data_IF_750038401889
#
_entry.id   IF_750038401889
#
_cell.length_a   1.000
_cell.length_b   1.000
_cell.length_c   1.000
_cell.angle_alpha   90.00
_cell.angle_beta   90.00
_cell.angle_gamma   90.00
#
_symmetry.space_group_name_H-M   'P 1'
#
loop_
_entity.id
_entity.type
_entity.pdbx_description
1 polymer ?
#
# COMPACT_ATOMS: atom_id res chain seq x y z
N UNK A 1 2.69 22.38 -3.46
CA UNK A 1 3.58 22.31 -4.60
C UNK A 1 2.39 20.90 -5.15
N UNK A 2 2.34 21.65 -6.42
CA UNK A 2 1.38 19.92 -7.38
C UNK A 2 2.49 18.74 -7.15
N UNK A 3 1.43 17.81 -7.19
CA UNK A 3 2.18 15.84 -6.94
C UNK A 3 2.22 15.54 -8.46
N UNK A 4 2.79 15.07 -8.72
CA UNK A 4 2.72 14.32 -10.58
C UNK A 4 2.24 13.14 -9.56
N UNK A 5 0.79 12.99 -10.74
CA UNK A 5 -0.05 11.88 -9.87
C UNK A 5 0.39 10.59 -10.91
N UNK A 6 1.02 10.62 -11.52
CA UNK A 6 1.73 8.95 -12.22
C UNK A 6 3.06 8.93 -11.55
N UNK A 7 4.07 9.65 -11.20
CA UNK A 7 5.32 9.62 -10.55
C UNK A 7 4.88 8.83 -9.38
N UNK A 8 4.04 9.68 -8.71
CA UNK A 8 3.34 9.02 -6.55
C UNK A 8 3.04 7.71 -6.86
N UNK A 9 1.91 7.78 -8.05
CA UNK A 9 1.45 6.43 -7.88
C UNK A 9 2.36 5.28 -8.56
N UNK A 10 3.53 5.32 -9.37
CA UNK A 10 4.27 4.46 -10.01
C UNK A 10 5.56 4.24 -8.53
N UNK A 11 5.62 4.99 -7.87
CA UNK A 11 6.17 4.89 -6.52
C UNK A 11 5.74 4.43 -5.82
N UNK A 12 4.51 4.73 -5.56
CA UNK A 12 3.79 3.64 -4.44
C UNK A 12 3.63 2.57 -4.66
N UNK A 13 2.80 2.12 -6.00
CA UNK A 13 3.21 0.72 -6.35
C UNK A 13 3.98 -0.24 -6.11
N UNK A 14 4.97 0.42 -6.35
CA UNK A 14 6.93 -0.26 -6.58
C UNK A 14 7.00 -0.48 -4.93
N UNK A 15 6.85 0.73 -4.20
CA UNK A 15 7.35 0.30 -2.58
C UNK A 15 6.20 -0.92 -1.98
N UNK A 16 4.61 -0.53 -2.57
CA UNK A 16 4.17 -1.63 -2.42
C UNK A 16 4.22 -3.05 -2.26
N UNK A 17 4.75 -3.04 -3.91
CA UNK A 17 4.60 -4.20 -3.84
C UNK A 17 6.44 -5.02 -3.53
N UNK A 18 7.35 -4.40 -3.58
CA UNK A 18 8.68 -4.80 -2.62
C UNK A 18 8.28 -5.17 -1.03
N UNK A 19 7.10 -4.44 -0.44
CA UNK A 19 6.55 -4.57 1.11
C UNK A 19 6.28 -5.82 1.13
N UNK A 20 4.66 -5.55 0.01
CA UNK A 20 4.13 -7.18 0.03
C UNK A 20 4.99 -8.35 -0.40
N UNK A 21 6.20 -8.47 -1.11
CA UNK A 21 6.75 -9.37 -1.63
C UNK A 21 8.12 -10.46 -0.21
N UNK A 22 7.87 -8.83 0.48
CA UNK A 22 8.79 -8.90 1.91
C UNK A 22 7.94 -9.80 3.03
N UNK A 23 6.86 -9.27 3.06
CA UNK A 23 5.74 -10.00 4.04
C UNK A 23 5.39 -11.22 3.94
N UNK A 24 4.79 -11.28 2.44
CA UNK A 24 4.44 -12.51 1.91
C UNK A 24 5.51 -14.06 1.90
N UNK A 25 7.12 -13.84 2.06
CA UNK A 25 8.19 -14.11 2.03
C UNK A 25 8.32 -14.65 3.47
N UNK A 26 8.19 -13.93 4.71
CA UNK A 26 8.12 -13.71 6.16
C UNK A 26 6.96 -14.76 6.42
N UNK A 27 5.70 -14.58 5.96
CA UNK A 27 4.87 -15.13 6.67
C UNK A 27 4.98 -17.10 5.59
N UNK A 28 5.90 -17.19 4.44
CA UNK A 28 5.78 -18.52 4.12
C UNK A 28 7.38 -19.36 4.60
N UNK A 29 8.17 -18.24 5.20
CA UNK A 29 9.84 -19.25 5.76
C UNK A 29 9.23 -19.44 7.40
N UNK A 30 8.93 -18.26 7.94
CA UNK A 30 8.98 -17.86 9.80
C UNK A 30 7.18 -17.34 9.96
N UNK A 31 6.38 -18.62 9.66
CA UNK A 31 4.71 -18.00 10.17
C UNK A 31 4.62 -17.13 11.43
N UNK A 32 6.15 -18.55 12.34
CA UNK A 32 5.44 -17.75 13.78
C UNK A 32 5.74 -16.71 14.16
N UNK A 33 7.28 -15.83 13.64
CA UNK A 33 7.30 -14.80 13.86
C UNK A 33 6.48 -13.66 13.24
N UNK A 34 6.01 -14.11 12.08
CA UNK A 34 5.28 -13.18 11.66
C UNK A 34 4.25 -12.95 11.88
N UNK A 35 3.11 -13.76 12.43
CA UNK A 35 2.10 -13.62 12.99
C UNK A 35 2.06 -12.60 14.32
N UNK A 36 3.24 -13.40 15.31
CA UNK A 36 3.52 -12.18 16.60
C UNK A 36 4.02 -10.76 16.13
N UNK A 37 4.44 -10.41 15.26
CA UNK A 37 4.61 -9.08 14.52
C UNK A 37 3.55 -8.72 14.01
N UNK A 38 2.41 -9.03 13.01
CA UNK A 38 1.75 -8.79 12.52
C UNK A 38 -0.02 -8.37 13.49
N UNK A 39 0.12 -9.55 14.63
CA UNK A 39 -0.36 -9.64 15.73
C UNK A 39 -0.48 -8.26 16.59
N UNK A 40 0.93 -7.89 16.88
CA UNK A 40 1.60 -7.00 17.61
C UNK A 40 0.87 -5.61 16.71
N UNK A 41 1.09 -5.47 15.66
CA UNK A 41 0.87 -4.35 14.28
C UNK A 41 -0.35 -3.84 14.33
N UNK A 42 -1.50 -4.81 14.07
CA UNK A 42 -2.81 -4.64 14.08
C UNK A 42 -3.44 -4.86 15.28
N UNK A 43 -3.18 -5.57 16.41
CA UNK A 43 -4.04 -5.22 17.53
C UNK A 43 -4.63 -6.67 17.51
N UNK A 44 -4.44 -7.78 16.50
CA UNK A 44 -5.77 -8.93 16.57
C UNK A 44 -4.82 -9.93 16.65
N UNK A 45 -5.74 -11.36 17.32
CA UNK A 45 -4.85 -12.54 17.53
C UNK A 45 -5.06 -13.02 16.21
N UNK A 46 -3.38 -13.17 15.32
CA UNK A 46 -3.65 -14.25 14.27
C UNK A 46 -2.72 -15.57 14.30
N UNK A 47 -2.75 -16.44 15.74
CA UNK A 47 -2.04 -17.63 15.91
C UNK A 47 -2.61 -19.16 15.44
N UNK A 48 -4.50 -18.66 15.46
CA UNK A 48 -4.86 -19.72 14.95
C UNK A 48 -5.15 -19.54 12.71
N UNK A 49 -4.55 -18.11 12.63
CA UNK A 49 -4.79 -18.18 10.75
C UNK A 49 -3.96 -19.52 10.30
N UNK A 50 -4.63 -20.42 9.15
CA UNK A 50 -3.66 -20.75 8.82
C UNK A 50 -3.60 -19.79 6.85
N UNK A 51 -2.19 -20.09 6.82
CA UNK A 51 -2.01 -19.43 5.78
C UNK A 51 -0.92 -20.13 4.53
N UNK A 52 -2.08 -20.70 3.79
CA UNK A 52 -2.02 -21.55 2.79
C UNK A 52 -1.20 -20.45 1.51
N UNK A 53 0.28 -20.33 1.44
CA UNK A 53 0.89 -19.60 0.72
C UNK A 53 1.06 -20.93 -0.75
N UNK A 54 0.69 -20.01 -1.65
CA UNK A 54 1.02 -20.53 -2.94
C UNK A 54 1.03 -19.86 -3.74
N UNK A 55 2.01 -20.65 -5.35
CA UNK A 55 2.23 -19.21 -5.91
C UNK A 55 0.98 -18.55 -6.74
N UNK A 56 -0.36 -19.24 -6.88
CA UNK A 56 -1.61 -18.43 -7.77
C UNK A 56 -1.71 -17.49 -6.45
N UNK A 57 -1.74 -17.53 -5.30
CA UNK A 57 -2.13 -16.88 -4.11
C UNK A 57 -1.05 -15.39 -3.72
N UNK A 58 -0.10 -16.01 -4.35
CA UNK A 58 0.81 -14.82 -4.49
C UNK A 58 0.84 -13.87 -5.23
N UNK A 59 1.10 -14.57 -6.50
CA UNK A 59 0.90 -13.04 -7.61
C UNK A 59 -0.17 -12.70 -7.93
N UNK A 60 -1.29 -13.48 -7.62
CA UNK A 60 -2.97 -12.54 -7.28
C UNK A 60 -2.91 -11.55 -6.10
N UNK A 61 -2.29 -11.78 -5.16
CA UNK A 61 -2.18 -10.90 -3.77
C UNK A 61 -1.27 -9.63 -4.36
N UNK A 62 -0.48 -10.02 -5.00
CA UNK A 62 1.06 -9.53 -5.60
C UNK A 62 0.41 -8.09 -6.57
N UNK A 63 0.21 -8.54 -7.56
CA UNK A 63 -1.10 -7.56 -8.66
C UNK A 63 -2.00 -7.05 -8.07
N UNK A 64 -2.84 -7.36 -7.19
CA UNK A 64 -4.42 -6.67 -6.79
C UNK A 64 -3.52 -5.83 -5.45
N UNK A 65 -2.75 -5.52 -4.64
CA UNK A 65 -2.62 -5.10 -4.48
C UNK A 65 -1.32 -3.81 -4.40
N UNK A 66 -0.52 -4.14 -5.19
CA UNK A 66 0.08 -3.35 -6.33
C UNK A 66 -0.77 -2.44 -7.42
N UNK A 67 -1.78 -2.90 -7.66
CA UNK A 67 -3.01 -1.93 -8.22
C UNK A 67 -3.63 -1.41 -7.68
N UNK A 68 -4.20 -1.69 -6.70
CA UNK A 68 -4.79 -0.61 -5.47
C UNK A 68 -4.18 0.03 -4.96
N UNK A 69 -3.02 0.11 -4.44
CA UNK A 69 -2.05 1.28 -4.25
C UNK A 69 -1.63 2.07 -5.31
N UNK A 70 -1.60 1.99 -6.47
CA UNK A 70 -1.19 2.49 -7.21
C UNK A 70 -2.50 3.20 -7.85
N UNK A 71 -3.64 2.55 -7.74
CA UNK A 71 -4.99 3.67 -7.78
C UNK A 71 -5.09 4.56 -6.39
N UNK A 72 -4.96 4.23 -4.72
CA UNK A 72 -5.15 4.93 -4.03
C UNK A 72 -4.19 5.69 -4.10
N UNK A 73 -3.32 5.82 -4.19
CA UNK A 73 -1.60 6.81 -4.49
C UNK A 73 -1.99 7.94 -5.67
N UNK A 74 -2.96 7.82 -6.11
CA UNK A 74 -3.27 8.53 -7.51
C UNK A 74 -4.74 9.06 -7.37
N UNK A 75 -5.45 8.34 -6.27
CA UNK A 75 -6.36 9.30 -5.75
C UNK A 75 -6.27 10.30 -5.03
N UNK A 76 -5.15 10.03 -3.90
CA UNK A 76 -4.75 11.05 -2.85
C UNK A 76 -4.13 11.92 -3.54
N UNK A 77 -3.00 11.90 -4.71
CA UNK A 77 -2.13 12.77 -6.03
C UNK A 77 -3.32 13.75 -6.12
N UNK A 78 -4.40 13.32 -7.00
CA UNK A 78 -5.88 14.12 -7.86
C UNK A 78 -6.05 15.35 -6.85
N UNK A 79 -6.72 14.66 -5.56
CA UNK A 79 -7.68 15.17 -4.42
C UNK A 79 -6.66 16.13 -3.42
N UNK A 80 -5.77 15.79 -3.11
CA UNK A 80 -4.84 16.72 -2.78
C UNK A 80 -4.46 18.06 -4.28
N UNK A 81 -3.94 17.49 -5.28
CA UNK A 81 -3.23 18.44 -6.25
C UNK A 81 -5.08 19.25 -6.35
N UNK A 82 -6.59 18.94 -5.95
CA UNK A 82 -7.70 19.78 -6.12
C UNK A 82 -7.88 20.65 -4.67
N UNK A 83 -8.05 20.01 -3.91
CA UNK A 83 -7.90 20.57 -2.09
C UNK A 83 -7.14 21.81 -2.32
N UNK A 84 -5.54 21.13 -2.05
CA UNK A 84 -4.75 22.17 -1.40
C UNK A 84 -3.81 23.09 -2.73
N UNK A 85 -4.08 22.43 -3.37
CA UNK A 85 -3.60 23.59 -5.06
C UNK A 85 -4.49 24.04 -5.72
N UNK A 86 -5.89 24.05 -5.81
CA UNK A 86 -6.71 24.37 -6.34
C UNK A 86 -7.66 25.48 -5.36
N UNK A 87 -7.35 25.25 -4.50
CA UNK A 87 -8.06 26.22 -3.30
C UNK A 87 -7.39 27.68 -3.08
N UNK A 88 -5.95 27.22 -3.54
CA UNK A 88 -5.04 28.63 -3.46
C UNK A 88 -4.78 29.55 -4.86
N UNK A 89 -5.70 29.10 -5.67
CA UNK A 89 -5.62 29.91 -6.59
C UNK A 89 -6.96 31.25 -6.79
N UNK A 90 -7.72 30.76 -5.85
CA UNK A 90 -8.88 31.87 -5.59
C UNK A 90 -8.78 32.47 -4.22
N UNK A 91 -7.41 32.99 -3.78
CA UNK A 91 -6.99 33.49 -3.02
C UNK A 91 -7.12 34.67 -3.34
N UNK A 92 -7.50 36.17 -3.59
CA UNK A 92 -6.67 37.25 -4.05
C UNK A 92 -5.56 37.84 -3.10
N UNK A 93 -5.02 38.20 -4.67
CA UNK A 93 -3.48 38.98 -4.25
C UNK A 93 -3.83 39.76 -3.25
N UNK A 94 -4.15 40.13 -2.14
CA UNK A 94 -3.40 41.18 -1.46
C UNK A 94 -2.05 42.38 -1.67
#
# INVERSE_FOLDING_TARGET
>A
MKLNIRAFAIASAVAAGLLFTLCALLLALVPSVGYVFFSFLFHIDLSRLAYPMSWGIFFAGLVTWVAGMWLAAAGVAWLYNRLAVGSQAGAPSR
#
